data_IF_705458406017
#
_entry.id   IF_705458406017
#
_cell.length_a   1.000
_cell.length_b   1.000
_cell.length_c   1.000
_cell.angle_alpha   90.00
_cell.angle_beta   90.00
_cell.angle_gamma   90.00
#
_symmetry.space_group_name_H-M   'P 1'
#
loop_
_entity.id
_entity.type
_entity.pdbx_description
1 polymer ?
#
# COMPACT_ATOMS: atom_id res chain seq x y z
N UNK A 1 -29.14 -0.45 11.74
CA UNK A 1 -27.90 -0.13 11.12
C UNK A 1 -28.04 0.83 10.32
N UNK A 2 -27.48 2.08 9.84
CA UNK A 2 -27.39 2.80 8.52
C UNK A 2 -27.13 2.57 7.70
N UNK A 3 -27.71 2.06 6.18
CA UNK A 3 -26.93 1.11 5.18
C UNK A 3 -25.71 2.07 4.93
N UNK A 4 -25.60 2.96 4.75
CA UNK A 4 -24.29 4.33 4.74
C UNK A 4 -23.34 3.25 5.03
N UNK A 5 -23.43 2.59 6.20
CA UNK A 5 -22.18 2.36 6.92
C UNK A 5 -21.64 0.84 6.76
N UNK A 6 -22.01 0.02 6.44
CA UNK A 6 -21.69 -1.12 5.40
C UNK A 6 -20.79 -0.70 3.85
N UNK A 7 -21.72 0.43 3.46
CA UNK A 7 -21.49 0.77 1.79
C UNK A 7 -20.15 1.53 2.13
N UNK A 8 -20.26 2.59 2.89
CA UNK A 8 -18.65 2.90 3.14
C UNK A 8 -17.51 2.29 3.59
N UNK A 9 -17.81 1.59 4.05
CA UNK A 9 -16.46 0.53 4.54
C UNK A 9 -16.30 -0.54 3.25
N UNK A 10 -17.38 -0.38 2.28
CA UNK A 10 -17.17 -1.24 1.19
C UNK A 10 -16.34 -0.72 0.44
N UNK A 11 -16.59 0.59 0.14
CA UNK A 11 -15.81 1.68 -0.89
C UNK A 11 -14.20 1.86 -0.35
N UNK A 12 -14.31 1.96 0.82
CA UNK A 12 -12.98 2.41 1.07
C UNK A 12 -11.76 0.93 1.39
N UNK A 13 -12.76 0.05 1.74
CA UNK A 13 -11.99 -1.31 1.49
C UNK A 13 -11.44 -1.58 0.04
N UNK A 14 -12.73 -1.05 -0.96
CA UNK A 14 -11.91 -1.36 -2.63
C UNK A 14 -10.89 -0.51 -3.15
N UNK A 15 -11.36 1.00 -2.08
CA UNK A 15 -10.18 1.90 -2.91
C UNK A 15 -8.71 1.77 -1.97
N UNK A 16 -8.59 1.49 -0.94
CA UNK A 16 -7.84 1.46 -0.05
C UNK A 16 -6.73 -0.01 -0.52
N UNK A 17 -7.42 -1.44 -1.08
CA UNK A 17 -7.20 -1.89 -1.27
C UNK A 17 -6.35 -1.74 -3.23
N UNK A 18 -7.09 -0.89 -3.89
CA UNK A 18 -6.50 -0.44 -5.46
C UNK A 18 -5.04 0.01 -5.21
N UNK A 19 -4.95 1.09 -4.40
CA UNK A 19 -4.03 1.80 -3.82
C UNK A 19 -2.56 1.04 -3.41
N UNK A 20 -2.98 0.28 -2.17
CA UNK A 20 -1.91 -0.65 -1.74
C UNK A 20 -1.52 -1.89 -2.47
N UNK A 21 -1.74 -2.96 -3.33
CA UNK A 21 -1.91 -3.83 -3.95
C UNK A 21 -0.84 -3.50 -4.86
N UNK A 22 -0.98 -2.53 -5.44
CA UNK A 22 -0.19 -2.26 -6.60
C UNK A 22 1.63 -2.00 -6.00
N UNK A 23 1.44 -1.42 -4.69
CA UNK A 23 3.05 -1.17 -4.26
C UNK A 23 2.93 -2.42 -3.48
N UNK A 24 2.67 -3.45 -3.09
CA UNK A 24 3.01 -4.73 -2.83
C UNK A 24 3.38 -5.69 -4.27
N UNK A 25 2.92 -5.40 -5.12
CA UNK A 25 3.31 -6.23 -6.28
C UNK A 25 4.54 -5.73 -6.92
N UNK A 26 4.89 -3.93 -6.54
CA UNK A 26 5.78 -3.41 -6.86
C UNK A 26 7.04 -4.02 -6.17
N UNK A 27 6.70 -3.82 -4.94
CA UNK A 27 7.94 -4.80 -4.29
C UNK A 27 8.37 -5.76 -4.28
N UNK A 28 6.87 -7.20 -4.26
CA UNK A 28 7.87 -7.95 -5.11
C UNK A 28 8.11 -8.46 -6.01
N UNK A 29 7.98 -7.76 -7.07
CA UNK A 29 8.93 -7.50 -7.88
C UNK A 29 10.60 -7.34 -7.83
N UNK A 30 10.67 -5.92 -7.30
CA UNK A 30 12.23 -5.36 -6.55
C UNK A 30 12.39 -6.44 -6.05
N UNK A 31 12.25 -7.17 -5.23
CA UNK A 31 13.05 -8.40 -4.50
C UNK A 31 12.87 -10.03 -5.44
N UNK A 32 12.27 -9.86 -6.74
CA UNK A 32 12.04 -10.98 -7.48
C UNK A 32 11.46 -12.11 -7.04
N UNK A 33 10.17 -12.25 -6.32
CA UNK A 33 9.12 -12.87 -5.99
C UNK A 33 8.58 -13.44 -7.22
N UNK A 34 8.21 -15.03 -7.35
CA UNK A 34 7.44 -15.40 -8.32
C UNK A 34 5.88 -14.47 -8.45
N UNK A 35 5.15 -15.14 -9.07
CA UNK A 35 3.95 -15.19 -9.37
C UNK A 35 2.39 -15.72 -8.40
N UNK A 36 3.18 -17.28 -7.94
CA UNK A 36 2.60 -17.60 -6.93
C UNK A 36 3.42 -17.45 -5.63
N UNK A 37 4.45 -16.88 -5.07
CA UNK A 37 4.84 -16.21 -4.27
C UNK A 37 3.99 -15.01 -3.69
N UNK A 38 3.86 -14.00 -4.48
CA UNK A 38 3.28 -12.93 -4.88
C UNK A 38 1.91 -12.67 -4.59
N UNK A 39 0.81 -14.09 -5.38
CA UNK A 39 -0.25 -14.71 -4.88
C UNK A 39 -0.45 -15.08 -3.46
N UNK A 40 0.27 -15.76 -3.03
CA UNK A 40 0.45 -16.35 -1.70
C UNK A 40 0.36 -15.45 -0.67
N UNK A 41 1.38 -14.29 -1.02
CA UNK A 41 1.89 -12.99 0.50
C UNK A 41 0.77 -11.96 0.28
N UNK A 42 -0.12 -11.96 -0.81
CA UNK A 42 -0.87 -11.20 -0.58
C UNK A 42 -2.20 -11.73 0.35
N UNK A 43 -3.07 -12.85 -0.23
CA UNK A 43 -3.73 -13.66 0.47
C UNK A 43 -3.09 -13.64 1.83
N UNK A 44 -1.97 -14.12 2.40
CA UNK A 44 -1.43 -14.02 3.59
C UNK A 44 -1.46 -12.67 4.62
N UNK A 45 -1.44 -11.38 3.76
CA UNK A 45 -1.58 -10.32 4.03
C UNK A 45 -3.04 -9.68 4.80
N UNK A 46 -3.79 -10.62 3.54
CA UNK A 46 -5.57 -9.92 3.28
C UNK A 46 -5.91 -10.78 5.09
N UNK A 47 -5.68 -12.04 4.96
CA UNK A 47 -6.01 -12.77 6.14
C UNK A 47 -5.36 -12.47 7.32
N UNK A 48 -4.32 -12.19 7.76
CA UNK A 48 -3.51 -11.31 8.38
C UNK A 48 -4.76 -10.10 9.48
N UNK A 49 -4.45 -9.00 8.10
CA UNK A 49 -5.58 -8.07 8.84
C UNK A 49 -6.60 -8.11 9.02
N UNK A 50 -7.38 -9.24 8.55
CA UNK A 50 -8.88 -9.47 8.63
C UNK A 50 -8.70 -9.73 10.16
N UNK A 51 -8.00 -11.14 10.05
CA UNK A 51 -7.85 -11.38 11.58
C UNK A 51 -7.83 -10.20 12.75
N UNK A 52 -6.32 -9.88 12.37
CA UNK A 52 -5.78 -8.99 13.48
C UNK A 52 -6.75 -7.27 13.96
N UNK A 53 -7.22 -6.80 12.67
CA UNK A 53 -8.98 -5.99 13.11
C UNK A 53 -9.86 -6.30 13.64
N UNK A 54 -10.44 -7.67 13.10
CA UNK A 54 -11.78 -8.57 13.64
C UNK A 54 -11.07 -8.74 15.27
N UNK A 55 -10.02 -8.96 15.37
CA UNK A 55 -9.94 -9.73 17.45
C UNK A 55 -9.63 -8.21 17.98
N UNK A 56 -9.15 -7.33 17.68
CA UNK A 56 -8.78 -5.79 17.92
C UNK A 56 -9.86 -5.04 18.42
N UNK A 57 -10.56 -5.25 16.99
CA UNK A 57 -12.17 -4.31 17.07
C UNK A 57 -13.09 -5.08 17.94
N UNK A 58 -13.30 -6.32 18.28
CA UNK A 58 -13.93 -7.54 19.26
C UNK A 58 -13.64 -7.32 20.88
N UNK A 59 -12.33 -7.04 20.79
CA UNK A 59 -11.99 -7.17 22.37
C UNK A 59 -11.76 -5.20 22.77
N UNK A 60 -11.54 -4.40 22.08
CA UNK A 60 -11.43 -3.01 22.33
C UNK A 60 -13.11 -2.65 22.24
N UNK A 61 -14.03 -3.35 21.40
CA UNK A 61 -15.40 -2.45 21.32
C UNK A 61 -15.28 -1.75 20.61
N UNK A 62 -14.32 -1.04 19.86
CA UNK A 62 -14.07 0.08 19.07
C UNK A 62 -14.04 -0.56 17.70
N UNK A 63 -14.20 0.21 16.46
CA UNK A 63 -13.82 0.08 15.15
C UNK A 63 -12.17 0.08 14.99
N UNK A 64 -11.75 -0.46 15.13
CA UNK A 64 -9.85 -0.41 14.75
C UNK A 64 -9.36 -1.34 13.34
N UNK A 65 -8.87 0.33 12.91
CA UNK A 65 -8.19 -0.12 11.91
C UNK A 65 -6.99 0.08 11.67
N UNK A 66 -6.05 -1.48 11.48
CA UNK A 66 -4.70 -1.61 11.76
C UNK A 66 -3.69 -0.75 10.62
N UNK A 67 -2.57 -0.01 11.03
CA UNK A 67 -1.88 0.76 10.29
C UNK A 67 -1.56 -0.27 9.08
N UNK A 68 -1.36 0.07 7.75
CA UNK A 68 -0.47 -0.52 6.20
C UNK A 68 0.95 0.37 6.75
N UNK A 69 1.49 -0.98 6.39
CA UNK A 69 3.21 -0.64 6.25
C UNK A 69 3.55 -0.36 4.85
N UNK A 70 2.55 0.67 4.58
CA UNK A 70 2.33 1.44 2.65
C UNK A 70 4.18 2.06 2.77
N UNK A 71 4.42 2.72 3.50
CA UNK A 71 6.16 3.74 3.18
C UNK A 71 7.39 2.36 3.14
N UNK A 72 6.56 1.74 4.20
CA UNK A 72 8.15 0.49 3.64
C UNK A 72 7.59 -1.15 2.71
N UNK A 73 6.65 -0.80 1.99
CA UNK A 73 6.32 -1.28 0.89
C UNK A 73 7.63 -0.29 -0.07
N UNK A 74 6.37 0.79 -0.16
CA UNK A 74 7.71 1.75 -0.85
C UNK A 74 9.23 1.48 -1.09
N UNK A 75 9.57 1.79 0.17
CA UNK A 75 10.81 1.59 0.52
C UNK A 75 11.90 0.29 -0.18
N UNK A 76 10.73 -0.88 -0.14
CA UNK A 76 11.20 -2.14 -0.49
C UNK A 76 11.01 -2.13 -2.04
N UNK A 77 10.24 -1.39 -2.45
CA UNK A 77 9.91 -1.92 -4.25
C UNK A 77 11.06 -0.26 -4.70
N UNK A 78 11.63 0.41 -4.00
CA UNK A 78 12.33 1.35 -4.40
C UNK A 78 13.89 0.56 -4.23
N UNK A 79 13.91 -0.39 -4.01
CA UNK A 79 15.08 -0.74 -2.91
C UNK A 79 15.57 -2.23 -4.68
N UNK A 80 16.91 -2.57 -4.81
CA UNK A 80 17.51 -3.47 -5.55
C UNK A 80 18.56 -4.33 -5.17
N UNK A 81 18.26 -5.66 -5.04
CA UNK A 81 19.19 -6.45 -4.89
C UNK A 81 19.33 -7.42 -3.63
N UNK A 82 18.33 -7.74 -3.02
CA UNK A 82 17.42 -8.41 -2.00
C UNK A 82 17.11 -9.39 -2.98
N UNK A 83 16.75 -10.25 -2.08
CA UNK A 83 16.30 -12.27 -2.29
C UNK A 83 14.74 -11.86 -1.49
N UNK A 84 13.82 -12.75 -1.81
CA UNK A 84 12.79 -12.79 -0.93
C UNK A 84 12.66 -12.89 0.71
N UNK A 85 13.53 -14.01 0.73
CA UNK A 85 13.94 -14.25 1.88
C UNK A 85 14.57 -12.87 2.70
N UNK A 86 15.66 -12.67 2.48
CA UNK A 86 16.18 -11.56 3.03
C UNK A 86 15.11 -10.29 3.16
N UNK A 87 14.65 -10.13 2.41
CA UNK A 87 13.09 -9.07 2.62
C UNK A 87 12.07 -9.38 3.64
N UNK A 88 11.49 -10.98 3.54
CA UNK A 88 10.52 -11.09 4.84
C UNK A 88 11.49 -11.21 5.99
N UNK A 89 13.02 -11.88 6.12
CA UNK A 89 13.86 -11.84 7.41
C UNK A 89 14.10 -10.34 7.98
N UNK A 90 13.81 -9.05 6.63
CA UNK A 90 13.87 -7.89 7.70
C UNK A 90 12.45 -7.35 8.25
N UNK A 91 11.21 -7.87 7.55
CA UNK A 91 9.87 -7.60 8.07
C UNK A 91 9.73 -8.01 9.31
N UNK A 92 10.04 -9.19 9.35
CA UNK A 92 10.07 -10.51 10.75
C UNK A 92 10.87 -9.54 11.94
N UNK A 93 12.34 -9.30 11.65
CA UNK A 93 12.29 -8.18 12.64
C UNK A 93 12.03 -7.46 13.02
N UNK A 94 11.87 -6.51 12.01
CA UNK A 94 11.15 -4.80 12.01
C UNK A 94 10.14 -5.46 12.87
N UNK A 95 9.06 -6.03 12.88
CA UNK A 95 7.87 -6.33 13.53
C UNK A 95 8.40 -6.97 15.20
N UNK A 96 9.25 -7.72 15.16
CA UNK A 96 9.92 -8.26 16.56
C UNK A 96 10.17 -6.31 17.53
N UNK A 97 11.01 -5.69 17.11
CA UNK A 97 10.96 -4.76 16.83
C UNK A 97 10.27 -3.25 17.25
N UNK A 98 9.38 -3.48 15.99
CA UNK A 98 8.23 -2.68 16.55
C UNK A 98 7.15 -3.17 17.67
N UNK A 99 6.87 -4.38 17.71
CA UNK A 99 6.44 -4.85 18.80
C UNK A 99 7.13 -4.69 20.23
N UNK A 100 8.43 -4.71 20.45
CA UNK A 100 9.42 -4.45 21.35
C UNK A 100 9.45 -2.88 21.98
N UNK A 101 9.21 -1.98 20.92
CA UNK A 101 9.07 -0.59 20.78
C UNK A 101 7.90 -0.05 21.91
N UNK A 102 6.59 -0.70 21.40
CA UNK A 102 5.41 -0.67 21.79
C UNK A 102 5.30 -1.08 23.11
N UNK A 103 6.18 -2.23 23.59
CA UNK A 103 5.92 -2.58 25.06
C UNK A 103 6.94 -1.71 25.87
N UNK A 104 7.39 -1.14 25.44
CA UNK A 104 8.59 -0.31 26.47
C UNK A 104 8.21 1.58 26.16
N UNK A 105 7.40 1.76 27.00
CA UNK A 105 6.94 2.73 27.23
C UNK A 105 7.81 4.22 27.18
N UNK A 106 8.66 4.04 28.09
CA UNK A 106 9.70 5.18 27.96
C UNK A 106 10.53 5.53 26.13
N UNK A 107 10.23 4.49 25.37
CA UNK A 107 10.85 4.33 24.08
C UNK A 107 9.86 4.87 23.38
N UNK A 108 8.44 4.97 23.94
CA UNK A 108 7.10 4.91 22.95
C UNK A 108 6.74 6.97 23.45
N UNK A 109 7.25 7.38 24.18
CA UNK A 109 7.18 8.78 25.23
C UNK A 109 8.53 9.48 24.06
N UNK A 110 9.30 8.40 23.52
CA UNK A 110 11.00 9.81 22.63
C UNK A 110 10.30 9.54 21.39
N UNK A 111 9.80 8.37 20.91
CA UNK A 111 9.16 8.65 19.67
C UNK A 111 8.14 9.51 19.02
N UNK A 112 6.96 9.82 20.94
CA UNK A 112 6.15 11.07 20.60
C UNK A 112 6.63 12.23 20.62
N UNK A 113 8.26 12.54 20.63
CA UNK A 113 8.66 13.68 20.84
C UNK A 113 9.44 14.32 19.37
N UNK A 114 9.66 13.20 18.23
CA UNK A 114 9.79 12.93 17.41
C UNK A 114 8.92 14.28 16.32
N UNK A 115 9.57 15.51 15.72
CA UNK A 115 8.63 16.63 15.02
C UNK A 115 8.00 15.84 13.91
N UNK A 116 6.88 16.53 14.07
CA UNK A 116 6.11 16.08 12.85
C UNK A 116 7.00 16.71 11.24
N UNK A 117 7.68 17.57 11.24
CA UNK A 117 8.48 17.97 9.80
C UNK A 117 9.58 16.82 9.87
N UNK A 118 10.12 16.02 11.00
CA UNK A 118 11.37 15.03 10.78
C UNK A 118 10.60 14.39 9.89
N UNK A 119 9.28 13.79 10.55
CA UNK A 119 8.91 12.00 10.19
C UNK A 119 8.03 12.04 8.87
N UNK A 120 7.31 13.42 8.57
CA UNK A 120 7.41 14.09 7.23
C UNK A 120 7.99 14.11 5.93
N UNK A 121 9.25 14.56 6.58
CA UNK A 121 10.89 14.62 5.70
C UNK A 121 11.48 12.98 5.59
N UNK A 122 11.17 12.04 6.58
CA UNK A 122 11.48 10.75 6.63
C UNK A 122 10.51 9.68 5.08
N UNK A 123 9.18 9.93 5.28
CA UNK A 123 8.31 9.75 4.29
C UNK A 123 8.77 10.25 3.12
N UNK A 124 8.83 11.53 2.77
CA UNK A 124 9.06 12.28 1.63
C UNK A 124 10.49 11.04 0.92
N UNK A 125 11.52 11.85 1.63
CA UNK A 125 12.84 10.78 1.31
C UNK A 125 12.40 9.31 0.73
N UNK A 126 12.00 8.55 1.54
CA UNK A 126 10.91 7.39 1.21
C UNK A 126 10.27 7.49 -0.37
N UNK A 127 9.08 7.97 -0.43
CA UNK A 127 8.30 8.30 -1.46
C UNK A 127 9.20 8.68 -2.86
N UNK A 128 9.63 9.56 -2.33
CA UNK A 128 10.95 10.63 -3.52
C UNK A 128 11.39 9.50 -4.64
N UNK A 129 12.37 8.03 -3.64
CA UNK A 129 12.64 7.01 -4.93
C UNK A 129 12.04 5.76 -5.05
N UNK A 130 10.55 6.04 -4.75
CA UNK A 130 9.68 5.13 -5.17
C UNK A 130 8.88 6.08 -6.63
N UNK A 131 8.31 6.90 -6.51
CA UNK A 131 8.09 8.29 -7.13
C UNK A 131 9.14 8.04 -8.69
N UNK A 132 10.00 8.12 -7.95
CA UNK A 132 11.19 8.91 -9.36
C UNK A 132 11.26 7.67 -10.55
N UNK A 133 11.45 6.02 -9.72
CA UNK A 133 10.81 4.59 -10.57
C UNK A 133 9.84 4.95 -10.99
N UNK A 134 8.66 5.22 -10.22
CA UNK A 134 7.21 5.16 -11.13
C UNK A 134 7.43 6.19 -12.35
N UNK A 135 8.03 6.92 -12.57
CA UNK A 135 7.85 8.27 -13.58
C UNK A 135 9.18 7.33 -14.70
N UNK A 136 9.79 6.52 -14.77
CA UNK A 136 10.62 5.70 -15.41
C UNK A 136 9.94 4.88 -16.22
N UNK A 137 9.12 4.17 -15.68
CA UNK A 137 8.03 3.60 -16.47
C UNK A 137 7.23 4.06 -18.12
N UNK A 138 6.96 5.32 -17.40
CA UNK A 138 6.38 6.20 -18.87
C UNK A 138 6.65 6.00 -20.08
N UNK A 139 8.12 5.60 -20.43
CA UNK A 139 8.35 5.76 -21.84
C UNK A 139 8.26 4.33 -22.75
N UNK A 140 7.45 3.18 -21.54
CA UNK A 140 7.51 1.74 -21.87
C UNK A 140 5.98 1.52 -22.21
N UNK A 141 5.33 2.30 -22.17
CA UNK A 141 4.18 2.59 -22.86
C UNK A 141 3.48 4.11 -22.72
N UNK A 142 3.74 5.13 -23.12
CA UNK A 142 3.34 6.46 -22.69
C UNK A 142 1.67 6.30 -23.08
N UNK A 143 1.05 5.76 -23.87
CA UNK A 143 -0.26 6.07 -24.43
C UNK A 143 -1.00 5.17 -23.35
N UNK A 144 -0.58 4.72 -22.28
CA UNK A 144 -1.75 3.95 -22.09
C UNK A 144 -1.13 4.59 -19.88
N UNK A 145 0.06 5.09 -20.20
CA UNK A 145 0.57 5.64 -18.85
C UNK A 145 -0.13 6.92 -18.93
N UNK A 146 -0.12 7.67 -19.87
CA UNK A 146 -0.40 9.17 -19.42
C UNK A 146 -2.01 9.49 -19.59
N UNK A 147 -2.64 8.78 -20.60
CA UNK A 147 -4.32 9.03 -20.36
C UNK A 147 -4.59 8.85 -18.50
N UNK A 148 -4.26 7.34 -18.00
CA UNK A 148 -4.46 7.20 -16.82
C UNK A 148 -3.90 8.15 -15.50
N UNK A 149 -2.80 8.60 -15.83
CA UNK A 149 -2.55 9.90 -15.08
C UNK A 149 -3.44 10.98 -15.22
N UNK A 150 -3.58 11.97 -15.90
CA UNK A 150 -4.40 12.70 -16.56
C UNK A 150 -5.46 12.43 -15.96
N UNK A 151 -6.47 10.65 -16.10
CA UNK A 151 -7.50 11.21 -15.78
C UNK A 151 -7.88 10.34 -14.17
N UNK A 152 -6.78 10.33 -13.73
CA UNK A 152 -6.61 10.34 -12.49
C UNK A 152 -5.76 11.38 -11.68
N UNK A 153 -5.65 12.97 -11.88
CA UNK A 153 -5.56 14.14 -11.83
C UNK A 153 -6.64 15.26 -11.93
N UNK A 154 -7.36 14.93 -13.33
CA UNK A 154 -8.66 15.06 -13.45
C UNK A 154 -9.99 15.08 -12.17
N UNK A 155 -10.03 13.63 -12.26
CA UNK A 155 -11.02 13.08 -11.48
C UNK A 155 -11.00 13.27 -10.17
N UNK A 156 -9.28 13.30 -9.64
CA UNK A 156 -8.83 13.50 -7.90
C UNK A 156 -9.20 15.17 -7.88
N UNK A 157 -9.26 16.20 -8.39
CA UNK A 157 -9.68 17.23 -8.36
C UNK A 157 -11.03 17.37 -7.90
N UNK A 158 -12.27 16.37 -8.03
CA UNK A 158 -13.32 16.62 -7.85
C UNK A 158 -13.57 15.78 -6.93
N UNK A 159 -12.88 14.37 -6.81
CA UNK A 159 -12.99 13.07 -5.81
C UNK A 159 -12.19 12.41 -5.82
N UNK A 160 -11.50 12.34 -4.67
CA UNK A 160 -10.49 11.27 -4.58
C UNK A 160 -10.52 9.99 -4.15
N UNK A 161 -11.39 9.64 -4.11
CA UNK A 161 -12.06 8.38 -3.75
C UNK A 161 -12.44 8.03 -4.98
N UNK A 162 -13.26 8.60 -6.27
CA UNK A 162 -13.78 8.38 -7.27
C UNK A 162 -12.74 8.15 -8.22
N UNK A 163 -12.00 9.07 -7.82
CA UNK A 163 -10.28 8.82 -8.79
C UNK A 163 -9.97 7.56 -8.76
N UNK A 164 -9.32 6.93 -7.60
CA UNK A 164 -8.58 5.16 -7.71
C UNK A 164 -9.77 4.30 -8.78
N UNK A 165 -11.17 4.52 -8.42
CA UNK A 165 -12.35 3.90 -8.82
C UNK A 165 -11.90 3.58 -10.37
N UNK A 166 -12.05 5.26 -10.87
CA UNK A 166 -12.11 5.48 -12.48
C UNK A 166 -10.48 5.07 -13.09
N UNK A 167 -9.63 4.97 -12.50
CA UNK A 167 -8.48 4.75 -13.11
C UNK A 167 -8.44 2.94 -12.89
N UNK A 168 -9.23 2.28 -12.03
CA UNK A 168 -9.18 0.43 -11.68
C UNK A 168 -9.73 0.21 -12.95
N UNK A 169 -10.70 0.88 -13.77
CA UNK A 169 -11.81 0.59 -14.30
C UNK A 169 -11.44 1.16 -15.86
N UNK A 170 -10.66 2.39 -16.02
CA UNK A 170 -10.42 2.76 -16.86
C UNK A 170 -8.73 1.56 -17.36
N UNK A 171 -8.01 1.38 -16.65
CA UNK A 171 -6.83 0.20 -16.68
C UNK A 171 -7.55 -0.97 -17.48
N UNK A 172 -8.43 -1.29 -16.65
CA UNK A 172 -9.00 -2.44 -16.81
C UNK A 172 -9.83 -2.94 -18.32
N UNK A 173 -10.46 -1.49 -18.85
CA UNK A 173 -10.86 -1.42 -20.09
C UNK A 173 -9.98 -1.40 -21.35
N UNK A 174 -8.63 -0.14 -21.35
CA UNK A 174 -7.60 -0.50 -21.87
C UNK A 174 -6.66 -1.84 -21.86
N UNK A 175 -6.53 -2.56 -20.91
CA UNK A 175 -6.08 -3.85 -21.30
C UNK A 175 -7.08 -4.90 -21.58
N UNK A 176 -8.28 -4.93 -21.16
CA UNK A 176 -9.58 -6.04 -22.42
C UNK A 176 -9.07 -5.39 -23.71
N UNK A 177 -9.19 -4.25 -24.46
CA UNK A 177 -9.18 -4.32 -25.69
C UNK A 177 -7.82 -4.43 -26.23
N UNK A 178 -6.45 -4.14 -25.53
CA UNK A 178 -5.46 -5.11 -25.91
C UNK A 178 -5.45 -6.60 -26.27
N UNK A 179 -5.69 -7.16 -25.61
CA UNK A 179 -6.06 -8.81 -25.91
C UNK A 179 -6.91 -9.31 -26.66
N UNK A 180 -7.81 -8.17 -27.18
CA UNK A 180 -9.11 -8.51 -28.28
C UNK A 180 -8.27 -7.72 -29.87
N UNK A 181 -7.07 -7.40 -30.02
CA UNK A 181 -6.47 -6.78 -31.11
C UNK A 181 -5.12 -7.47 -31.42
#
# INVERSE_FOLDING_TARGET
MRISIPISAFVAAIIGFGGTLAVVIAAAKAVGATQTETASGVTAICLAMAVECLWLSWRTKMPIITAWSTPGLALVAASSGFSVGEAVGAFIVTAVLLVATGLFKPLTQLIARIPPSVASGMLAGILVGFATNAFKAIPGDPWLILPLIAAFFVIRLFNPALSVLAVLIGFASCTAGLLLS
#
